data_IF_953794852769
#
_entry.id   IF_953794852769
#
_cell.length_a   1.000
_cell.length_b   1.000
_cell.length_c   1.000
_cell.angle_alpha   90.00
_cell.angle_beta   90.00
_cell.angle_gamma   90.00
#
_symmetry.space_group_name_H-M   'P 1'
#
loop_
_entity.id
_entity.type
_entity.pdbx_description
1 polymer ?
#
# COMPACT_ATOMS: atom_id res chain seq x y z
N UNK A 1 7.50 0.33 -14.18
CA UNK A 1 7.25 -0.39 -13.26
C UNK A 1 7.24 -2.02 -13.07
N UNK A 2 6.08 -2.44 -13.86
CA UNK A 2 6.27 -4.10 -14.18
C UNK A 2 7.83 -4.37 -14.83
N UNK A 3 8.05 -3.90 -16.02
CA UNK A 3 9.70 -4.39 -16.31
C UNK A 3 10.74 -4.31 -15.22
N UNK A 4 10.41 -3.59 -14.86
CA UNK A 4 11.91 -3.21 -13.16
C UNK A 4 12.18 -4.13 -12.36
N UNK A 5 10.28 -4.52 -11.67
CA UNK A 5 9.82 -5.81 -10.99
C UNK A 5 10.90 -7.03 -11.69
N UNK A 6 10.15 -7.28 -12.81
CA UNK A 6 10.78 -9.22 -13.65
C UNK A 6 12.04 -8.92 -13.68
N UNK A 7 12.99 -7.79 -14.23
CA UNK A 7 14.09 -7.80 -14.20
C UNK A 7 14.67 -8.02 -13.10
N UNK A 8 14.46 -7.56 -11.33
CA UNK A 8 14.98 -7.37 -10.73
C UNK A 8 14.54 -9.41 -10.08
N UNK A 9 13.49 -9.37 -9.80
CA UNK A 9 13.45 -10.40 -10.19
C UNK A 9 13.91 -11.73 -10.46
N UNK A 10 14.39 -11.79 -11.78
CA UNK A 10 15.18 -12.89 -12.47
C UNK A 10 16.60 -12.99 -11.53
N UNK A 11 17.10 -11.51 -11.52
CA UNK A 11 18.45 -11.17 -10.93
C UNK A 11 18.60 -11.84 -9.85
N UNK A 12 17.24 -11.87 -8.96
CA UNK A 12 17.94 -12.34 -7.42
C UNK A 12 17.55 -14.07 -7.45
N UNK A 13 16.70 -14.40 -8.52
CA UNK A 13 16.49 -15.98 -9.22
C UNK A 13 17.77 -16.26 -9.55
N UNK A 14 18.35 -15.78 -10.39
CA UNK A 14 20.07 -16.17 -10.46
C UNK A 14 21.18 -16.02 -9.27
N UNK A 15 20.48 -15.25 -8.32
CA UNK A 15 21.51 -15.51 -7.43
C UNK A 15 21.12 -16.42 -6.37
N UNK A 16 19.98 -17.16 -6.75
CA UNK A 16 20.11 -18.65 -5.57
C UNK A 16 18.78 -18.28 -4.68
N UNK A 17 17.82 -17.02 -4.69
CA UNK A 17 16.65 -16.74 -4.51
C UNK A 17 15.19 -17.81 -4.57
N UNK A 18 14.51 -18.26 -3.47
CA UNK A 18 13.73 -19.25 -4.14
C UNK A 18 12.48 -18.89 -3.21
N UNK A 19 12.17 -18.73 -2.48
CA UNK A 19 11.46 -17.99 -1.58
C UNK A 19 11.04 -16.15 -1.88
N UNK A 20 10.05 -15.80 -2.58
CA UNK A 20 9.89 -14.55 -3.07
C UNK A 20 8.12 -14.23 -2.62
N UNK A 21 8.51 -13.20 -2.41
CA UNK A 21 6.83 -12.47 -2.10
C UNK A 21 6.61 -11.37 -2.95
N UNK A 22 5.83 -11.12 -3.62
CA UNK A 22 5.28 -9.79 -4.33
C UNK A 22 4.22 -9.21 -3.56
N UNK A 23 4.30 -7.89 -3.03
CA UNK A 23 3.20 -7.02 -2.34
C UNK A 23 2.53 -6.34 -3.82
N UNK A 24 1.06 -6.30 -3.72
CA UNK A 24 -0.21 -5.68 -4.70
C UNK A 24 0.11 -4.23 -4.01
N UNK A 25 0.09 -3.26 -4.72
CA UNK A 25 0.17 -1.92 -4.82
C UNK A 25 -1.25 -1.80 -4.19
N UNK A 26 -1.56 -0.56 -3.54
CA UNK A 26 -2.40 -0.51 -2.67
C UNK A 26 -2.68 0.94 -3.54
N UNK A 27 -4.19 1.67 -3.23
CA UNK A 27 -4.81 2.24 -4.15
C UNK A 27 -4.74 4.16 -4.38
N UNK A 28 -3.39 4.18 -5.08
CA UNK A 28 -1.81 5.34 -5.32
C UNK A 28 -3.05 6.41 -5.41
N UNK A 29 -4.25 6.26 -6.22
CA UNK A 29 -5.80 7.14 -6.69
C UNK A 29 -5.69 8.05 -4.98
N UNK A 30 -5.74 7.36 -4.03
CA UNK A 30 -6.20 7.60 -2.99
C UNK A 30 -5.47 8.60 -2.16
N UNK A 31 -3.87 8.18 -2.32
CA UNK A 31 -2.80 9.46 -1.60
C UNK A 31 -3.40 10.19 -1.38
N UNK A 32 -3.20 11.08 -0.16
CA UNK A 32 -3.83 12.64 0.12
C UNK A 32 -2.73 13.48 -1.47
N UNK A 33 -1.66 13.41 -1.08
CA UNK A 33 -0.21 14.25 -2.39
C UNK A 33 -1.00 14.05 -3.30
N UNK A 34 -1.57 13.26 -3.93
CA UNK A 34 -1.99 12.42 -5.70
C UNK A 34 -3.54 13.54 -5.40
N UNK A 35 -4.16 13.21 -4.84
CA UNK A 35 -5.62 13.88 -4.70
C UNK A 35 -5.70 15.41 -5.00
N UNK A 36 -4.17 16.16 -4.91
CA UNK A 36 -4.11 17.53 -5.11
C UNK A 36 -3.18 17.90 -6.80
N UNK A 37 -3.17 16.59 -7.50
CA UNK A 37 -2.76 17.26 -8.61
C UNK A 37 -3.57 17.77 -9.58
N UNK A 38 -3.49 18.53 -10.91
CA UNK A 38 -4.10 19.02 -11.30
C UNK A 38 -4.91 18.39 -12.09
N UNK A 39 -6.50 18.42 -12.21
CA UNK A 39 -7.75 17.72 -12.35
C UNK A 39 -7.72 16.77 -11.33
N UNK A 40 -7.50 16.32 -10.36
CA UNK A 40 -7.34 15.43 -9.59
C UNK A 40 -8.87 15.80 -8.55
N UNK A 41 -9.82 14.29 -8.26
CA UNK A 41 -11.31 14.73 -7.29
C UNK A 41 -10.11 14.66 -6.39
N UNK A 42 -11.11 15.80 -5.24
CA UNK A 42 -10.45 16.08 -3.68
C UNK A 42 -11.33 14.90 -3.07
N UNK A 43 -12.49 14.61 -3.11
CA UNK A 43 -13.49 13.92 -2.51
C UNK A 43 -13.86 12.59 -3.25
N UNK A 44 -13.19 12.01 -3.71
CA UNK A 44 -12.11 10.73 -4.16
C UNK A 44 -10.77 9.86 -4.51
N UNK A 45 -10.66 9.15 -4.69
CA UNK A 45 -9.75 8.73 -5.26
C UNK A 45 -9.50 8.64 -6.81
N UNK A 46 -8.15 9.41 -7.14
CA UNK A 46 -8.36 9.51 -8.34
C UNK A 46 -8.39 8.46 -9.32
N UNK A 47 -9.37 8.47 -10.18
CA UNK A 47 -9.73 6.93 -10.86
C UNK A 47 -8.71 6.40 -11.81
N UNK A 48 -8.40 7.59 -12.64
CA UNK A 48 -7.03 7.22 -13.37
C UNK A 48 -5.96 6.61 -13.09
N UNK A 49 -4.71 6.92 -11.93
CA UNK A 49 -4.56 6.62 -11.04
C UNK A 49 -4.27 5.21 -10.49
N UNK A 50 -5.76 5.07 -10.28
CA UNK A 50 -5.71 3.52 -9.48
C UNK A 50 -6.40 2.65 -11.39
N UNK A 51 -5.88 2.73 -12.14
CA UNK A 51 -5.92 2.66 -13.15
C UNK A 51 -4.70 1.23 -13.18
N UNK A 52 -3.41 2.36 -12.96
CA UNK A 52 -1.86 1.33 -12.86
C UNK A 52 -2.23 0.40 -12.09
N UNK A 53 -2.92 0.62 -10.93
CA UNK A 53 -2.67 -0.07 -9.86
C UNK A 53 -3.64 -1.98 -10.30
N UNK A 54 -4.84 -1.41 -10.52
CA UNK A 54 -5.66 -2.43 -11.33
C UNK A 54 -4.60 -3.31 -12.14
N UNK A 55 -4.24 -2.80 -13.55
CA UNK A 55 -3.06 -3.32 -13.95
C UNK A 55 -2.46 -4.45 -13.40
N UNK A 56 -1.53 -3.65 -12.16
CA UNK A 56 -0.50 -4.51 -11.55
C UNK A 56 -0.63 -5.34 -10.47
N UNK A 57 -1.90 -5.31 -10.07
CA UNK A 57 -2.96 -6.25 -9.28
C UNK A 57 -3.29 -7.67 -10.10
N UNK A 58 -4.06 -7.40 -10.99
CA UNK A 58 -4.32 -8.41 -12.17
C UNK A 58 -6.02 -8.49 -11.25
N UNK A 59 -7.10 -7.59 -10.96
CA UNK A 59 -8.31 -7.52 -10.59
C UNK A 59 -8.50 -7.68 -8.74
N UNK A 60 -7.41 -7.50 -7.68
CA UNK A 60 -7.69 -8.01 -6.23
C UNK A 60 -7.64 -6.92 -5.39
N UNK A 61 -9.06 -6.78 -5.13
CA UNK A 61 -9.20 -5.79 -3.94
C UNK A 61 -9.12 -6.43 -2.31
N UNK A 62 -9.00 -5.91 -1.51
CA UNK A 62 -9.06 -6.40 0.26
C UNK A 62 -9.06 -4.56 0.46
N UNK A 63 -10.30 -3.86 0.91
CA UNK A 63 -10.57 -3.04 1.74
C UNK A 63 -10.12 -3.62 2.95
N UNK A 64 -9.19 -2.18 4.03
CA UNK A 64 -10.03 -2.52 5.58
C UNK A 64 -10.68 -1.39 6.04
N UNK A 65 -11.30 -1.67 6.85
CA UNK A 65 -12.09 -0.22 6.96
C UNK A 65 -11.58 0.42 8.33
N UNK A 66 -11.45 1.61 7.48
CA UNK A 66 -11.14 3.08 8.45
C UNK A 66 -12.15 3.93 7.98
N UNK A 67 -12.26 4.93 9.19
CA UNK A 67 -13.08 5.99 8.77
C UNK A 67 -12.70 6.92 8.15
N UNK A 68 -11.41 7.27 7.72
CA UNK A 68 -10.85 8.30 6.95
C UNK A 68 -10.03 7.36 5.90
N UNK A 69 -10.21 7.36 4.65
CA UNK A 69 -9.40 6.98 3.61
C UNK A 69 -8.46 7.86 2.44
N UNK A 70 -9.00 9.09 2.67
CA UNK A 70 -8.48 10.12 1.68
C UNK A 70 -7.89 11.12 2.44
N UNK A 71 -7.52 11.13 3.88
CA UNK A 71 -6.98 12.64 4.62
C UNK A 71 -6.07 12.13 5.13
N UNK A 72 -5.01 12.86 5.22
CA UNK A 72 -3.80 12.43 6.02
C UNK A 72 -4.04 12.80 7.34
N UNK A 73 -3.69 11.85 8.22
CA UNK A 73 -3.24 12.27 9.71
C UNK A 73 -2.18 13.43 10.38
N UNK A 74 -1.61 13.66 9.51
CA UNK A 74 -0.27 14.27 9.94
C UNK A 74 0.08 14.83 8.28
N UNK A 75 -0.51 16.51 8.89
CA UNK A 75 0.14 17.50 7.44
C UNK A 75 -0.90 18.46 7.66
N UNK A 76 -0.91 19.28 6.45
CA UNK A 76 -1.52 20.81 6.80
C UNK A 76 -2.21 20.73 5.14
N UNK A 77 -3.06 21.70 5.58
CA UNK A 77 -3.67 22.08 4.12
C UNK A 77 -4.82 21.21 3.89
N UNK A 78 -5.59 21.40 2.52
CA UNK A 78 -6.29 20.93 1.99
C UNK A 78 -6.07 18.66 2.34
N UNK A 79 -6.71 18.37 3.32
CA UNK A 79 -6.55 17.49 3.44
C UNK A 79 -5.67 16.44 4.39
N UNK A 80 -4.84 17.67 4.40
CA UNK A 80 -3.36 17.37 5.35
C UNK A 80 -2.25 17.12 4.10
N UNK A 81 -2.68 17.28 2.90
CA UNK A 81 -1.80 16.62 1.52
C UNK A 81 -1.09 17.98 1.67
N UNK A 82 -0.99 19.32 1.72
CA UNK A 82 -0.19 20.20 1.09
C UNK A 82 0.91 20.68 1.88
N UNK A 83 1.22 20.16 3.43
CA UNK A 83 2.23 20.56 3.91
C UNK A 83 2.50 19.06 4.28
N UNK A 84 4.25 18.85 4.78
CA UNK A 84 4.80 16.88 5.03
C UNK A 84 4.57 17.55 6.78
N UNK A 85 4.20 16.12 7.21
CA UNK A 85 4.71 16.14 8.85
C UNK A 85 5.94 16.72 9.25
N UNK A 86 5.93 17.70 10.08
CA UNK A 86 6.77 17.61 10.55
C UNK A 86 7.56 19.57 10.34
N UNK A 87 6.96 20.29 9.38
CA UNK A 87 7.32 21.09 8.75
C UNK A 87 6.60 22.19 9.71
N UNK A 88 6.84 23.26 9.84
CA UNK A 88 6.26 24.50 10.82
C UNK A 88 4.93 24.84 10.20
N UNK A 89 3.74 24.50 10.73
CA UNK A 89 2.19 24.60 10.67
C UNK A 89 1.66 23.20 10.26
N UNK A 90 2.09 22.06 10.72
CA UNK A 90 1.48 20.75 10.64
C UNK A 90 0.70 20.93 11.86
N UNK A 91 -0.27 20.04 11.52
CA UNK A 91 -0.89 19.42 12.64
C UNK A 91 -1.80 17.88 12.56
N UNK A 92 -1.64 17.71 13.66
CA UNK A 92 -1.50 16.01 13.84
C UNK A 92 -3.45 15.35 14.18
N UNK A 93 -4.20 14.61 13.66
CA UNK A 93 -5.44 14.47 14.15
C UNK A 93 -5.55 13.47 15.68
N UNK A 94 -6.06 13.52 16.23
CA UNK A 94 -6.36 13.08 17.25
C UNK A 94 -6.49 11.35 17.53
N UNK A 95 -6.56 10.49 17.15
CA UNK A 95 -6.80 9.55 16.48
C UNK A 95 -6.21 8.82 15.24
N UNK A 96 -5.00 8.75 15.13
CA UNK A 96 -4.05 8.14 14.25
C UNK A 96 -5.01 6.86 13.63
N UNK A 97 -5.51 5.89 14.59
CA UNK A 97 -6.08 4.50 14.16
C UNK A 97 -7.60 4.38 13.06
N UNK A 98 -8.14 5.71 13.15
CA UNK A 98 -9.20 6.00 12.52
C UNK A 98 -8.34 6.65 11.10
N UNK A 99 -7.31 6.90 10.76
CA UNK A 99 -6.87 7.12 9.32
C UNK A 99 -5.97 5.79 8.46
N UNK A 100 -6.54 5.88 7.63
CA UNK A 100 -5.90 4.97 6.48
C UNK A 100 -4.53 5.35 6.17
N UNK A 101 -3.81 6.91 6.12
CA UNK A 101 -2.77 7.74 5.93
C UNK A 101 -2.42 8.16 6.89
N UNK A 102 -1.00 7.81 7.50
CA UNK A 102 -0.28 8.96 8.14
C UNK A 102 -0.21 10.19 8.09
N UNK A 103 0.91 10.47 7.11
CA UNK A 103 1.31 11.64 6.16
C UNK A 103 0.00 11.65 4.60
N UNK A 104 0.71 12.90 3.83
CA UNK A 104 0.72 12.82 2.93
C UNK A 104 0.62 11.94 1.75
N UNK A 105 1.69 10.56 1.58
CA UNK A 105 2.19 9.60 1.46
C UNK A 105 1.77 7.90 2.13
N UNK A 106 2.72 8.34 3.16
CA UNK A 106 2.66 7.23 3.74
C UNK A 106 1.37 6.56 4.92
N UNK A 107 0.86 5.01 4.50
CA UNK A 107 -0.43 4.58 5.88
C UNK A 107 0.25 4.29 6.99
N UNK A 108 -0.58 4.38 7.95
CA UNK A 108 -0.87 4.57 9.36
C UNK A 108 0.35 3.49 9.65
N UNK A 109 0.54 3.51 11.36
CA UNK A 109 0.67 2.47 12.08
C UNK A 109 0.24 1.29 11.68
N UNK A 110 -1.22 1.86 12.18
CA UNK A 110 -2.39 0.94 12.06
C UNK A 110 -2.84 -0.32 10.67
N UNK A 111 -2.88 0.63 9.79
CA UNK A 111 -2.51 -0.05 8.60
C UNK A 111 -1.99 -0.74 8.12
N UNK A 112 -0.43 -0.58 8.74
CA UNK A 112 0.83 -1.56 8.34
C UNK A 112 0.66 -2.98 8.80
N UNK A 113 -0.13 -2.42 10.64
CA UNK A 113 -0.47 -3.82 11.30
C UNK A 113 -1.57 -4.65 10.42
N UNK A 114 -2.44 -4.34 9.98
CA UNK A 114 -3.56 -4.80 8.99
C UNK A 114 -3.27 -5.52 8.13
N UNK A 115 -2.47 -4.68 7.21
CA UNK A 115 -1.40 -5.18 5.83
C UNK A 115 -0.69 -6.61 6.10
N UNK A 116 0.12 -6.16 7.50
CA UNK A 116 1.06 -7.67 8.42
C UNK A 116 0.64 -8.93 8.30
N UNK A 117 -0.72 -8.64 9.19
CA UNK A 117 -1.34 -9.88 9.05
C UNK A 117 -2.45 -10.10 8.10
N UNK A 118 -2.45 -9.69 7.01
CA UNK A 118 -2.91 -10.03 5.85
C UNK A 118 -2.06 -10.83 5.70
N UNK A 119 -0.77 -10.64 5.05
CA UNK A 119 0.59 -11.02 4.72
C UNK A 119 0.74 -12.41 5.06
N UNK A 120 1.11 -11.94 6.70
CA UNK A 120 1.66 -13.12 7.35
C UNK A 120 0.78 -14.60 7.59
N UNK A 121 -0.73 -14.15 7.58
CA UNK A 121 -1.53 -15.61 7.87
C UNK A 121 -2.73 -15.60 7.00
N UNK A 122 -3.22 -14.03 6.32
CA UNK A 122 -3.81 -14.29 5.80
C UNK A 122 -4.84 -15.54 4.37
N UNK A 123 -6.26 -15.39 4.57
CA UNK A 123 -6.77 -16.46 3.79
C UNK A 123 -6.27 -16.35 2.49
N UNK A 124 -6.54 -17.11 1.03
CA UNK A 124 -5.92 -17.08 0.03
C UNK A 124 -7.29 -15.80 -1.01
N UNK A 125 -7.97 -15.18 -0.47
CA UNK A 125 -8.67 -13.55 -1.14
C UNK A 125 -7.81 -13.10 -0.77
N UNK A 126 -7.06 -13.03 -0.10
CA UNK A 126 -5.79 -11.57 0.28
C UNK A 126 -4.25 -12.24 0.14
N UNK A 127 -3.85 -13.08 0.46
CA UNK A 127 -2.50 -13.47 -0.17
C UNK A 127 -2.50 -14.75 -0.82
N UNK A 128 -1.89 -15.24 -2.15
CA UNK A 128 -1.98 -16.16 -2.88
C UNK A 128 -0.76 -16.81 -3.32
N UNK A 129 -0.47 -17.41 -4.07
CA UNK A 129 -1.19 -19.03 -3.52
C UNK A 129 -0.28 -19.25 -2.57
N UNK A 130 0.08 -19.03 -1.50
CA UNK A 130 0.83 -18.84 -0.33
C UNK A 130 0.39 -18.10 0.57
N UNK A 131 0.79 -17.79 1.63
CA UNK A 131 0.42 -16.43 2.51
C UNK A 131 2.10 -16.94 3.22
N UNK A 132 3.01 -15.74 4.01
CA UNK A 132 4.01 -15.31 4.43
C UNK A 132 4.52 -16.73 5.24
N UNK A 133 3.83 -16.89 6.24
CA UNK A 133 3.91 -18.18 7.33
C UNK A 133 3.69 -19.41 6.60
N UNK A 134 3.19 -19.89 5.16
CA UNK A 134 3.69 -21.13 4.72
C UNK A 134 4.65 -21.13 3.67
N UNK A 135 5.01 -19.73 3.47
CA UNK A 135 6.25 -19.36 2.37
C UNK A 135 6.99 -20.25 2.73
N UNK A 136 7.71 -19.86 4.26
CA UNK A 136 8.72 -19.38 5.44
C UNK A 136 8.97 -20.61 5.54
N UNK A 137 8.14 -21.87 5.98
CA UNK A 137 7.80 -23.17 5.98
C UNK A 137 7.81 -24.53 5.11
N UNK A 138 8.27 -23.39 3.77
CA UNK A 138 7.79 -24.47 2.65
C UNK A 138 8.97 -25.24 2.65
N UNK A 139 9.67 -27.14 2.49
CA UNK A 139 10.40 -27.45 2.59
C UNK A 139 10.83 -27.82 0.51
N UNK A 140 11.61 -27.28 0.36
CA UNK A 140 12.09 -27.12 -1.52
C UNK A 140 12.78 -28.64 -0.77
N UNK A 141 11.84 -29.34 -2.00
CA UNK A 141 12.31 -31.13 -2.41
C UNK A 141 12.69 -30.92 -3.68
N UNK A 142 14.44 -31.14 -3.88
CA UNK A 142 14.99 -30.85 -5.33
C UNK A 142 15.55 -29.79 -5.18
N UNK A 143 16.73 -29.20 -4.63
CA UNK A 143 17.85 -28.72 -5.01
C UNK A 143 19.01 -29.09 -4.29
#
# INVERSE_FOLDING_TARGET
>A
MLTQVTKFIDQIYMLGTRRIALFSLGPVGCVPARALLPGAPINRCFGKMNLMVKKYNKGRTGMFDFSDVSSACCGGGTIGGLLQCGKEGYKTCANPNEFLFWDYFHPSEHAYRLISKALWGGKKYRIRPLNLKALANITLTGV
#
